data_IF_365019240398
#
_entry.id   IF_365019240398
#
_cell.length_a   1.000
_cell.length_b   1.000
_cell.length_c   1.000
_cell.angle_alpha   90.00
_cell.angle_beta   90.00
_cell.angle_gamma   90.00
#
_symmetry.space_group_name_H-M   'P 1'
#
loop_
_entity.id
_entity.type
_entity.pdbx_description
1 polymer ?
#
# COMPACT_ATOMS: atom_id res chain seq x y z
N UNK A 1 9.74 -6.81 4.59
CA UNK A 1 8.48 -6.24 4.55
C UNK A 1 7.61 -6.21 6.36
N UNK A 2 8.30 -7.34 6.92
CA UNK A 2 7.65 -7.44 8.53
C UNK A 2 8.08 -6.18 9.04
N UNK A 3 9.07 -5.58 9.32
CA UNK A 3 9.69 -4.18 9.61
C UNK A 3 9.22 -2.93 9.20
N UNK A 4 8.43 -3.05 8.13
CA UNK A 4 7.46 -2.19 7.34
C UNK A 4 5.79 -1.96 8.35
N UNK A 5 5.64 -3.29 8.23
CA UNK A 5 4.42 -3.55 9.19
C UNK A 5 4.09 -3.49 10.70
N UNK A 6 5.64 -3.75 11.63
CA UNK A 6 5.92 -3.25 12.53
C UNK A 6 5.86 -1.58 12.90
N UNK A 7 6.79 -1.23 12.06
CA UNK A 7 6.67 0.61 11.79
C UNK A 7 5.19 1.32 11.60
N UNK A 8 4.01 0.85 10.72
CA UNK A 8 3.05 1.02 10.27
C UNK A 8 1.74 0.68 11.95
N UNK A 9 1.90 -0.70 12.34
CA UNK A 9 1.48 -0.94 13.34
C UNK A 9 1.75 0.21 14.99
N UNK A 10 3.33 1.04 14.71
CA UNK A 10 3.46 1.67 15.62
C UNK A 10 3.30 3.38 15.21
N UNK A 11 2.33 3.52 14.33
CA UNK A 11 2.49 4.85 13.33
C UNK A 11 2.78 5.48 12.65
N UNK A 12 3.83 4.82 12.66
CA UNK A 12 5.30 5.61 11.75
C UNK A 12 5.30 5.46 10.24
N UNK A 13 4.29 5.38 10.04
CA UNK A 13 4.21 4.99 8.13
C UNK A 13 5.20 5.87 7.59
N UNK A 14 5.91 7.07 7.66
CA UNK A 14 7.00 7.25 7.10
C UNK A 14 8.23 6.45 6.64
N UNK A 15 8.17 5.43 7.85
CA UNK A 15 9.24 4.61 7.75
C UNK A 15 8.62 3.09 7.24
N UNK A 16 7.60 2.85 7.63
CA UNK A 16 7.36 1.68 6.90
C UNK A 16 6.83 1.61 5.21
N UNK A 17 7.30 2.81 4.66
CA UNK A 17 7.10 3.32 3.63
C UNK A 17 8.76 3.14 2.93
N UNK A 18 9.56 3.49 3.83
CA UNK A 18 11.42 3.40 3.94
C UNK A 18 11.61 1.95 3.48
N UNK A 19 11.46 1.24 4.05
CA UNK A 19 11.10 -0.03 4.91
C UNK A 19 10.68 -1.05 3.40
N UNK A 20 9.14 -0.67 3.32
CA UNK A 20 9.08 -0.79 1.60
C UNK A 20 9.65 -0.74 0.61
N UNK A 21 10.17 0.55 0.39
CA UNK A 21 10.87 0.29 -0.57
C UNK A 21 12.02 0.14 -0.94
N UNK A 22 12.96 -0.58 0.43
CA UNK A 22 14.02 -1.34 0.22
C UNK A 22 13.77 -2.52 -0.72
N UNK A 23 12.52 -2.82 0.40
CA UNK A 23 12.31 -4.37 -0.06
C UNK A 23 11.63 -4.10 -1.46
N UNK A 24 11.35 -3.33 -2.46
CA UNK A 24 10.95 -3.01 -3.60
C UNK A 24 11.99 -3.21 -4.55
N UNK A 25 13.31 -2.50 -4.01
CA UNK A 25 14.56 -2.65 -4.35
C UNK A 25 15.19 -3.52 -5.25
N UNK A 26 14.74 -4.73 -4.48
CA UNK A 26 15.18 -6.02 -4.04
C UNK A 26 14.70 -7.02 -4.67
N UNK A 27 13.24 -6.66 -4.84
CA UNK A 27 12.26 -7.28 -5.94
C UNK A 27 10.90 -6.49 -5.58
N UNK A 28 11.07 -6.07 -7.19
CA UNK A 28 9.71 -4.85 -7.66
C UNK A 28 8.60 -5.66 -7.48
N UNK A 29 8.22 -6.34 -7.69
CA UNK A 29 7.35 -7.41 -7.91
C UNK A 29 6.75 -8.37 -6.81
N UNK A 30 7.61 -7.65 -5.38
CA UNK A 30 7.03 -8.44 -3.89
C UNK A 30 5.41 -8.13 -4.23
N UNK A 31 4.57 -8.65 -4.03
CA UNK A 31 2.58 -8.49 -4.23
C UNK A 31 2.81 -7.82 -2.55
N UNK A 32 3.35 -8.73 -1.39
CA UNK A 32 3.03 -8.21 -0.09
C UNK A 32 3.15 -7.50 0.36
N UNK A 33 4.60 -6.12 -0.58
CA UNK A 33 4.84 -5.24 -0.23
C UNK A 33 4.10 -4.05 -0.73
N UNK A 34 3.70 -4.50 -2.27
CA UNK A 34 2.85 -3.49 -2.68
C UNK A 34 1.67 -3.49 -2.04
N UNK A 35 0.98 -4.74 -1.58
CA UNK A 35 -0.31 -4.45 -0.69
C UNK A 35 -0.38 -3.79 0.39
N UNK A 36 0.95 -4.03 1.32
CA UNK A 36 0.59 -3.01 2.61
C UNK A 36 1.10 -1.45 2.72
N UNK A 37 1.94 -1.30 1.08
CA UNK A 37 2.14 0.20 0.53
C UNK A 37 1.32 0.78 0.22
N UNK A 38 0.09 0.07 -0.17
CA UNK A 38 -1.47 0.57 -0.22
C UNK A 38 -2.05 1.14 0.97
N UNK A 39 -2.27 0.12 2.01
CA UNK A 39 -2.63 0.46 3.50
C UNK A 39 -1.60 1.57 3.99
N UNK A 40 -0.46 1.65 4.33
CA UNK A 40 0.35 2.53 4.41
C UNK A 40 -0.05 4.21 4.20
N UNK A 41 -0.61 4.14 2.95
CA UNK A 41 -0.31 5.26 1.94
C UNK A 41 -1.87 5.61 2.46
N UNK A 42 -2.76 4.70 2.09
CA UNK A 42 -4.40 5.22 2.79
C UNK A 42 -4.76 5.56 4.23
N UNK A 43 -4.11 4.52 5.02
CA UNK A 43 -4.70 4.54 6.59
C UNK A 43 -3.63 5.78 7.43
N UNK A 44 -1.84 5.86 7.00
CA UNK A 44 -0.87 5.77 7.37
C UNK A 44 -0.99 7.61 7.09
N UNK A 45 -0.56 7.89 5.28
CA UNK A 45 -0.17 8.80 5.00
C UNK A 45 -1.49 9.86 4.55
N UNK A 46 -2.54 9.09 4.36
CA UNK A 46 -3.59 9.90 3.55
C UNK A 46 -3.41 10.56 1.93
N UNK A 47 -2.42 9.21 1.05
CA UNK A 47 -1.85 9.45 0.11
C UNK A 47 -2.36 8.93 -0.84
N UNK A 48 -3.64 9.13 -1.13
CA UNK A 48 -4.33 8.70 -2.09
C UNK A 48 -3.90 8.06 -3.55
N UNK A 49 -3.18 9.00 -3.73
CA UNK A 49 -2.27 8.76 -5.81
C UNK A 49 -1.38 7.90 -5.02
N UNK A 50 -0.31 8.11 -3.87
CA UNK A 50 0.28 6.92 -3.72
C UNK A 50 -0.04 5.64 -3.47
N UNK A 51 -1.54 5.36 -2.55
CA UNK A 51 -2.07 4.37 -2.32
C UNK A 51 -2.07 3.63 -3.81
N UNK A 52 -3.33 4.23 -4.92
CA UNK A 52 -3.60 4.49 -6.15
C UNK A 52 -2.90 3.36 -6.87
N UNK A 53 -1.46 4.42 -7.19
CA UNK A 53 -0.18 3.73 -7.63
C UNK A 53 0.15 2.42 -7.54
N UNK A 54 0.34 2.30 -5.81
CA UNK A 54 1.14 0.69 -5.48
C UNK A 54 0.09 0.24 -6.03
N UNK A 55 -1.39 0.07 -5.67
CA UNK A 55 -2.78 -0.77 -6.20
C UNK A 55 -2.64 -1.52 -7.62
N UNK A 56 -2.48 0.19 -8.36
CA UNK A 56 -2.38 -0.51 -10.14
C UNK A 56 -1.43 -1.55 -10.28
N UNK A 57 -0.13 -1.20 -9.40
CA UNK A 57 0.86 -2.59 -9.68
C UNK A 57 0.61 -3.84 -8.96
N UNK A 58 0.16 -3.43 -8.08
CA UNK A 58 -0.37 -5.19 -6.97
C UNK A 58 -1.45 -5.92 -8.50
N UNK A 59 -2.36 -4.78 -8.66
CA UNK A 59 -3.26 -5.44 -9.95
C UNK A 59 -2.69 -5.69 -11.25
N UNK A 60 -1.83 -5.00 -11.53
CA UNK A 60 -1.25 -5.49 -12.80
C UNK A 60 -0.13 -6.97 -12.81
N UNK A 61 0.11 -7.19 -11.86
CA UNK A 61 0.97 -7.85 -10.75
C UNK A 61 0.13 -9.28 -10.77
N UNK A 62 -0.87 -9.35 -9.89
CA UNK A 62 -1.64 -10.30 -9.88
C UNK A 62 -3.15 -9.84 -9.43
N UNK A 63 -3.86 -9.81 -10.52
CA UNK A 63 -5.55 -9.35 -10.19
C UNK A 63 -6.37 -10.31 -9.30
N UNK A 64 -6.04 -11.28 -8.74
CA UNK A 64 -6.72 -12.05 -7.95
C UNK A 64 -6.07 -12.14 -7.00
N UNK A 65 -5.03 -11.43 -6.14
CA UNK A 65 -4.55 -10.87 -4.95
C UNK A 65 -5.93 -10.98 -4.24
N UNK A 66 -5.45 -11.52 -2.75
CA UNK A 66 -6.39 -11.65 -1.72
C UNK A 66 -6.42 -10.06 -1.29
N UNK A 67 -7.61 -9.51 -1.28
CA UNK A 67 -7.89 -8.43 -0.55
C UNK A 67 -7.51 -6.79 -1.50
N UNK A 68 -7.84 -7.64 -2.80
CA UNK A 68 -6.95 -6.06 -3.55
C UNK A 68 -8.57 -5.57 -3.81
N UNK A 69 -9.43 -6.49 -3.90
CA UNK A 69 -10.81 -5.87 -4.12
C UNK A 69 -11.42 -4.53 -3.08
N UNK A 70 -10.82 -5.37 -1.97
CA UNK A 70 -10.92 -4.55 -0.78
C UNK A 70 -10.03 -2.85 -0.25
N UNK A 71 -8.85 -3.04 -0.82
CA UNK A 71 -8.40 -2.16 -1.19
C UNK A 71 -9.06 -1.08 -2.12
N UNK A 72 -9.41 -1.67 -3.44
CA UNK A 72 -10.22 -0.70 -4.42
C UNK A 72 -11.40 -0.03 -3.97
N UNK A 73 -12.22 -0.44 -3.15
CA UNK A 73 -13.37 -0.23 -2.39
C UNK A 73 -13.22 1.11 -1.06
N UNK A 74 -12.03 0.77 -0.60
CA UNK A 74 -11.12 1.97 0.28
C UNK A 74 -10.67 3.20 -0.22
N UNK A 75 -9.94 3.05 -1.56
CA UNK A 75 -9.35 4.18 -2.12
C UNK A 75 -10.74 4.70 -3.01
N UNK A 76 -11.80 3.97 -3.61
CA UNK A 76 -12.99 4.92 -3.98
C UNK A 76 -13.49 5.56 -2.67
N UNK A 77 -13.74 5.16 -1.31
CA UNK A 77 -14.61 5.52 -0.62
C UNK A 77 -13.46 6.93 -0.19
N UNK A 78 -12.36 6.69 0.25
CA UNK A 78 -11.33 7.81 0.58
C UNK A 78 -11.67 8.98 -0.43
N UNK A 79 -11.66 8.68 -1.69
CA UNK A 79 -11.80 10.16 -2.32
C UNK A 79 -12.98 10.73 -3.03
N UNK A 80 -14.10 9.98 -2.58
CA UNK A 80 -15.41 10.63 -2.53
C UNK A 80 -15.50 10.83 -1.15
N UNK A 81 -14.85 10.50 -0.28
CA UNK A 81 -14.91 11.78 1.20
C UNK A 81 -13.93 12.58 0.97
N UNK A 82 -13.63 13.03 -0.21
CA UNK A 82 -12.71 14.35 -0.36
C UNK A 82 -13.51 15.22 -1.14
N UNK A 83 -14.34 15.05 -1.33
CA UNK A 83 -15.49 15.79 -2.30
C UNK A 83 -16.33 16.56 -2.24
#
# INVERSE_FOLDING_TARGET
>A
TDLGTCYFNLGRADEALREYRKSLEIDPRHQPTLYNMVLVNLEGTHNLAAARQAWEQLHGLNPQYPGLDRLKQNLETAESSRQ
#
